data_IF_569919501516
#
_entry.id   IF_569919501516
#
_cell.length_a   1.000
_cell.length_b   1.000
_cell.length_c   1.000
_cell.angle_alpha   90.00
_cell.angle_beta   90.00
_cell.angle_gamma   90.00
#
_symmetry.space_group_name_H-M   'P 1'
#
loop_
_entity.id
_entity.type
_entity.pdbx_description
1 polymer ?
#
# COMPACT_ATOMS: atom_id res chain seq x y z
N UNK A 1 57.60 -18.14 -19.37
CA UNK A 1 57.25 -18.43 -18.09
C UNK A 1 55.80 -17.45 -18.12
N UNK A 2 54.58 -18.31 -17.64
CA UNK A 2 53.24 -17.47 -17.26
C UNK A 2 52.73 -16.44 -17.46
N UNK A 3 52.24 -16.18 -18.51
CA UNK A 3 50.65 -15.19 -18.61
C UNK A 3 50.05 -15.91 -17.94
N UNK A 4 49.71 -14.72 -16.49
CA UNK A 4 48.07 -15.18 -16.31
C UNK A 4 47.57 -13.78 -15.71
N UNK A 5 46.58 -13.32 -16.83
CA UNK A 5 46.39 -12.44 -16.58
C UNK A 5 44.54 -12.55 -15.89
N UNK A 6 44.73 -12.88 -14.81
CA UNK A 6 43.68 -13.09 -13.58
C UNK A 6 42.16 -12.59 -14.10
N UNK A 7 41.04 -12.29 -15.16
CA UNK A 7 40.00 -12.16 -15.49
C UNK A 7 38.85 -12.44 -13.71
N UNK A 8 38.91 -11.40 -13.19
CA UNK A 8 38.24 -11.90 -12.04
C UNK A 8 36.47 -11.79 -12.50
N UNK A 9 36.08 -12.59 -12.67
CA UNK A 9 34.76 -12.67 -13.27
C UNK A 9 33.79 -12.04 -12.39
N UNK A 10 33.18 -11.20 -12.05
CA UNK A 10 32.17 -10.99 -10.89
C UNK A 10 30.66 -11.07 -10.86
N UNK A 11 30.41 -12.16 -10.95
CA UNK A 11 28.69 -13.23 -11.26
C UNK A 11 27.90 -11.63 -10.12
N UNK A 12 27.87 -10.43 -10.36
CA UNK A 12 26.68 -9.95 -10.20
C UNK A 12 25.20 -10.50 -10.14
N UNK A 13 24.52 -11.74 -9.28
CA UNK A 13 23.44 -12.13 -9.22
C UNK A 13 22.33 -10.93 -8.74
N UNK A 14 22.19 -10.30 -9.55
CA UNK A 14 20.99 -9.10 -9.74
C UNK A 14 19.70 -10.38 -9.30
N UNK A 15 18.96 -10.15 -8.13
CA UNK A 15 18.31 -11.17 -8.01
C UNK A 15 16.71 -9.94 -8.05
N UNK A 16 16.15 -10.00 -9.11
CA UNK A 16 15.03 -9.41 -9.43
C UNK A 16 13.80 -10.24 -8.64
N UNK A 17 13.50 -9.98 -7.41
CA UNK A 17 12.20 -10.40 -6.64
C UNK A 17 11.14 -9.80 -7.01
N UNK A 18 10.08 -10.32 -7.32
CA UNK A 18 8.83 -9.71 -8.01
C UNK A 18 8.40 -9.27 -6.34
N UNK A 19 7.83 -7.93 -6.93
CA UNK A 19 7.26 -6.77 -5.89
C UNK A 19 6.06 -7.48 -5.15
N UNK A 20 5.31 -7.89 -4.32
CA UNK A 20 4.52 -8.69 -3.26
C UNK A 20 3.28 -7.74 -3.68
N UNK A 21 1.98 -7.96 -4.11
CA UNK A 21 0.62 -7.08 -4.24
C UNK A 21 -0.17 -7.90 -3.23
N UNK A 22 -0.90 -6.91 -2.88
CA UNK A 22 -2.18 -6.74 -2.08
C UNK A 22 -3.22 -5.73 -2.79
N UNK A 23 -4.72 -6.49 -3.39
CA UNK A 23 -6.01 -6.17 -4.09
C UNK A 23 -6.67 -6.05 -3.13
N UNK A 24 -6.72 -4.26 -2.69
CA UNK A 24 -8.33 -3.84 -2.44
C UNK A 24 -9.42 -3.96 -3.46
N UNK A 25 -10.52 -4.54 -2.75
CA UNK A 25 -11.81 -4.69 -3.38
C UNK A 25 -12.83 -4.63 -2.77
N UNK A 26 -12.90 -3.75 -1.34
CA UNK A 26 -14.09 -3.54 -0.44
C UNK A 26 -13.48 -1.66 -0.04
N UNK A 27 -14.63 -1.33 -0.09
CA UNK A 27 -15.06 -0.14 0.36
C UNK A 27 -15.19 -0.01 1.80
N UNK A 28 -15.27 -0.89 2.71
CA UNK A 28 -15.81 -1.10 3.97
C UNK A 28 -14.31 -1.15 5.08
N UNK A 29 -14.31 -0.69 6.77
CA UNK A 29 -13.66 0.10 7.42
C UNK A 29 -14.08 -0.87 8.43
N UNK A 30 -14.08 -2.17 8.74
CA UNK A 30 -15.24 -2.57 10.07
C UNK A 30 -14.10 -2.37 11.00
N UNK A 31 -14.54 -2.48 12.30
CA UNK A 31 -14.05 -2.34 13.68
C UNK A 31 -13.19 -3.53 13.39
N UNK A 32 -11.91 -3.25 14.17
CA UNK A 32 -10.69 -4.17 14.09
C UNK A 32 -10.70 -4.89 15.11
N UNK A 33 -11.16 -4.18 16.10
CA UNK A 33 -11.72 -5.19 17.29
C UNK A 33 -12.26 -6.56 17.64
N UNK A 34 -13.71 -6.50 16.49
CA UNK A 34 -14.77 -7.22 16.17
C UNK A 34 -14.18 -8.05 15.47
N UNK A 35 -13.99 -8.01 14.00
CA UNK A 35 -13.61 -8.31 12.84
C UNK A 35 -11.79 -8.46 12.40
N UNK A 36 -11.06 -8.93 14.03
CA UNK A 36 -9.80 -9.40 13.68
C UNK A 36 -8.75 -9.69 12.25
N UNK A 37 -7.74 -8.71 12.01
CA UNK A 37 -6.88 -9.12 10.96
C UNK A 37 -5.88 -10.65 11.54
N UNK A 38 -5.70 -11.32 10.65
CA UNK A 38 -4.70 -12.58 10.60
C UNK A 38 -3.78 -12.47 9.42
N UNK A 39 -2.76 -12.72 9.92
CA UNK A 39 -1.95 -12.75 8.68
C UNK A 39 -1.90 -13.97 7.31
N UNK A 40 -2.63 -15.23 7.66
CA UNK A 40 -3.06 -15.91 7.13
C UNK A 40 -4.06 -15.72 6.21
N UNK A 41 -4.45 -15.48 5.24
CA UNK A 41 -5.75 -14.77 4.13
C UNK A 41 -7.01 -15.53 4.86
N UNK A 42 -6.70 -17.35 5.11
CA UNK A 42 -7.91 -18.13 5.30
C UNK A 42 -8.34 -17.77 6.61
N UNK A 43 -7.83 -17.25 7.30
CA UNK A 43 -7.72 -17.22 8.91
C UNK A 43 -8.76 -15.81 9.31
N UNK A 44 -8.18 -14.58 8.15
CA UNK A 44 -8.77 -13.65 8.17
C UNK A 44 -10.44 -13.11 8.66
N UNK A 45 -10.93 -12.20 9.21
CA UNK A 45 -12.28 -12.42 9.24
C UNK A 45 -12.92 -11.80 7.63
N UNK A 46 -13.55 -12.35 7.05
CA UNK A 46 -14.59 -11.66 6.00
C UNK A 46 -15.19 -10.45 5.89
N UNK A 47 -14.92 -9.93 6.88
CA UNK A 47 -15.31 -8.36 6.79
C UNK A 47 -14.10 -7.52 6.50
N UNK A 48 -13.12 -8.00 7.30
CA UNK A 48 -11.53 -7.25 7.26
C UNK A 48 -10.57 -7.82 5.93
N UNK A 49 -10.96 -8.76 5.40
CA UNK A 49 -10.22 -9.13 4.21
C UNK A 49 -10.25 -8.09 2.67
N UNK A 50 -9.24 -8.13 2.00
CA UNK A 50 -10.10 -7.28 1.09
C UNK A 50 -10.15 -5.81 1.43
N UNK A 51 -9.70 -5.43 2.56
CA UNK A 51 -9.97 -3.70 2.90
C UNK A 51 -9.17 -3.13 2.73
N UNK A 52 -8.70 -1.23 2.60
CA UNK A 52 -7.72 -0.48 3.18
C UNK A 52 -7.03 -1.08 4.27
N UNK A 53 -7.78 -1.51 4.88
CA UNK A 53 -7.05 -1.38 6.27
C UNK A 53 -6.24 -2.98 6.34
N UNK A 54 -7.16 -4.12 5.20
CA UNK A 54 -6.17 -5.26 5.46
C UNK A 54 -5.16 -5.09 4.88
N UNK A 55 -5.16 -4.35 3.47
CA UNK A 55 -3.97 -4.50 2.71
C UNK A 55 -2.94 -3.16 3.49
N UNK A 56 -2.57 -2.55 4.68
CA UNK A 56 -1.89 -1.88 5.35
C UNK A 56 -1.28 -2.82 6.48
N UNK A 57 -1.93 -3.81 6.92
CA UNK A 57 -1.98 -4.69 7.99
C UNK A 57 -0.95 -5.64 6.81
N UNK A 58 -1.49 -6.21 5.90
CA UNK A 58 -0.21 -7.16 5.49
C UNK A 58 1.16 -6.61 4.55
N UNK A 59 0.93 -5.24 4.17
CA UNK A 59 2.56 -4.61 3.93
C UNK A 59 2.98 -4.44 5.15
N UNK A 60 2.48 -4.09 6.03
CA UNK A 60 3.59 -4.39 7.31
C UNK A 60 4.02 -5.12 7.71
N UNK A 61 3.55 -6.64 7.59
CA UNK A 61 4.32 -7.84 7.68
C UNK A 61 4.72 -8.39 7.08
N UNK A 62 5.03 -7.72 5.83
CA UNK A 62 6.05 -7.92 4.64
C UNK A 62 7.14 -7.42 4.60
N UNK A 63 8.44 -8.15 4.60
CA UNK A 63 9.40 -7.38 4.69
C UNK A 63 10.31 -6.64 3.76
N UNK A 64 9.97 -7.63 2.51
CA UNK A 64 10.05 -6.93 1.00
C UNK A 64 9.26 -5.44 0.50
N UNK A 65 9.61 -4.84 -0.06
CA UNK A 65 8.59 -3.55 -1.00
C UNK A 65 7.02 -4.66 -1.66
N UNK A 66 6.29 -3.44 -0.87
CA UNK A 66 5.21 -4.49 -1.32
C UNK A 66 4.37 -3.25 -2.25
N UNK A 67 3.31 -3.56 -3.08
CA UNK A 67 2.26 -3.14 -3.93
C UNK A 67 0.91 -3.00 -3.09
N UNK A 68 0.21 -2.15 -3.00
CA UNK A 68 -1.40 -2.06 -2.84
C UNK A 68 -1.92 -1.12 -3.94
N UNK A 69 -2.86 -2.30 -4.58
CA UNK A 69 -3.37 -1.93 -6.00
C UNK A 69 -4.74 -2.12 -5.48
N UNK A 70 -6.17 -1.52 -6.17
CA UNK A 70 -7.38 -1.53 -6.34
C UNK A 70 -8.57 -2.38 -7.42
N UNK A 71 -8.94 -2.91 -7.09
CA UNK A 71 -9.78 -4.13 -8.11
C UNK A 71 -11.45 -3.69 -7.50
N UNK A 72 -11.86 -2.80 -7.11
CA UNK A 72 -13.68 -2.85 -6.72
C UNK A 72 -14.61 -2.47 -7.46
N UNK A 73 -15.10 -3.96 -6.94
CA UNK A 73 -16.37 -3.67 -7.81
C UNK A 73 -17.25 -2.23 -7.76
N UNK A 74 -16.85 -0.99 -8.15
CA UNK A 74 -17.96 0.19 -8.17
C UNK A 74 -16.76 0.94 -8.81
N UNK A 75 -17.62 1.77 -10.09
CA UNK A 75 -17.27 2.67 -10.49
C UNK A 75 -16.26 3.64 -10.21
N UNK A 76 -17.00 4.38 -9.04
CA UNK A 76 -15.92 5.76 -8.41
C UNK A 76 -16.17 5.18 -6.70
N UNK A 77 -15.44 3.92 -6.28
CA UNK A 77 -15.28 3.77 -4.97
C UNK A 77 -14.74 4.96 -3.83
N UNK A 78 -16.00 5.31 -2.58
CA UNK A 78 -15.57 5.81 -1.47
C UNK A 78 -15.14 4.91 -0.36
N UNK A 79 -14.15 4.45 -0.20
CA UNK A 79 -13.41 4.33 1.35
C UNK A 79 -13.51 5.20 2.05
N UNK A 80 -15.07 4.52 3.00
CA UNK A 80 -15.25 5.53 4.03
C UNK A 80 -14.64 5.12 5.24
N UNK A 81 -13.39 5.70 6.28
CA UNK A 81 -12.63 5.60 7.02
C UNK A 81 -13.56 5.79 8.41
N UNK A 82 -13.64 4.51 9.11
CA UNK A 82 -14.30 4.97 10.25
C UNK A 82 -13.26 4.93 11.43
N UNK A 83 -12.07 3.88 11.20
CA UNK A 83 -11.17 3.78 12.07
C UNK A 83 -9.93 4.35 11.99
N UNK A 84 -9.27 4.77 12.86
CA UNK A 84 -8.30 4.83 11.98
C UNK A 84 -7.07 3.77 11.34
N UNK A 85 -6.55 4.11 10.37
CA UNK A 85 -5.65 2.90 9.88
C UNK A 85 -4.20 3.00 10.33
N UNK A 86 -3.86 1.55 10.45
CA UNK A 86 -2.12 1.80 11.03
C UNK A 86 -1.49 2.37 9.97
N UNK A 87 -0.55 2.26 11.62
CA UNK A 87 0.50 3.36 10.60
C UNK A 87 1.77 2.56 9.70
N UNK A 88 1.82 2.93 8.56
CA UNK A 88 2.72 2.21 7.23
C UNK A 88 4.17 2.32 8.03
N UNK A 89 4.63 1.14 8.12
CA UNK A 89 5.93 0.86 8.99
C UNK A 89 6.97 0.33 8.08
N UNK A 90 6.63 -0.48 6.89
CA UNK A 90 7.59 -0.60 5.69
C UNK A 90 7.12 -0.46 4.71
N UNK A 91 7.89 -0.38 3.43
CA UNK A 91 7.75 0.41 2.18
C UNK A 91 7.28 -0.40 1.97
N UNK A 92 5.97 1.01 1.02
CA UNK A 92 4.66 0.23 0.36
C UNK A 92 4.88 1.58 -1.03
N UNK A 93 4.37 0.70 -2.09
CA UNK A 93 3.74 1.99 -3.19
C UNK A 93 2.16 1.43 -3.07
N UNK A 94 1.44 2.30 -2.65
CA UNK A 94 -0.37 2.38 -2.82
C UNK A 94 -0.44 2.89 -4.11
N UNK A 95 -1.19 2.51 -5.20
CA UNK A 95 -1.02 2.40 -6.33
C UNK A 95 -2.91 2.32 -7.08
N UNK A 96 -3.72 4.04 -6.49
CA UNK A 96 -4.69 4.01 -7.18
C UNK A 96 -5.36 4.22 -8.79
N UNK A 97 -4.05 3.97 -9.79
CA UNK A 97 -4.46 3.83 -11.04
C UNK A 97 -4.44 2.56 -11.61
N UNK A 98 -4.73 1.48 -10.69
CA UNK A 98 -4.75 0.25 -11.17
C UNK A 98 -6.69 0.21 -10.66
N UNK A 99 -7.15 1.06 -10.46
CA UNK A 99 -8.93 1.28 -10.43
C UNK A 99 -9.08 1.25 -11.99
N UNK A 100 -10.86 0.20 -11.69
CA UNK A 100 -10.74 0.43 -13.28
C UNK A 100 -11.65 1.52 -13.55
N UNK A 101 -11.26 2.45 -15.29
CA UNK A 101 -11.88 3.68 -15.18
C UNK A 101 -10.82 4.45 -14.80
N UNK A 102 -9.83 4.68 -14.10
CA UNK A 102 -8.63 5.19 -13.43
C UNK A 102 -8.39 5.99 -15.43
N UNK A 103 -8.68 7.48 -14.92
CA UNK A 103 -7.94 8.83 -15.82
C UNK A 103 -7.01 9.22 -15.29
N UNK A 104 -5.78 9.88 -15.97
CA UNK A 104 -5.38 10.45 -15.45
C UNK A 104 -5.42 11.76 -15.04
N UNK A 105 -5.00 12.47 -13.95
CA UNK A 105 -5.56 13.48 -13.08
C UNK A 105 -7.03 13.36 -12.68
N UNK A 106 -7.82 12.48 -12.68
CA UNK A 106 -9.43 12.12 -12.44
C UNK A 106 -9.09 10.74 -11.96
N UNK A 107 -8.70 11.02 -10.18
CA UNK A 107 -8.12 9.65 -9.26
C UNK A 107 -10.03 8.90 -9.26
N UNK A 108 -9.72 7.87 -9.08
CA UNK A 108 -11.06 7.07 -8.99
C UNK A 108 -11.15 6.58 -7.42
N UNK A 109 -10.32 6.16 -7.22
CA UNK A 109 -10.27 5.99 -5.64
C UNK A 109 -10.18 7.05 -4.74
N UNK A 110 -11.43 7.25 -4.03
CA UNK A 110 -11.66 8.42 -3.04
C UNK A 110 -11.64 7.38 -1.41
N UNK A 111 -10.52 8.63 -0.68
CA UNK A 111 -10.59 8.31 0.55
C UNK A 111 -11.11 9.63 1.26
N UNK A 112 -12.27 8.96 2.34
CA UNK A 112 -12.85 9.74 3.16
C UNK A 112 -12.98 9.62 4.77
N UNK A 113 -13.00 10.21 5.71
CA UNK A 113 -13.40 10.45 6.78
C UNK A 113 -12.35 9.70 7.47
N UNK A 114 -11.82 9.65 8.85
CA UNK A 114 -11.02 9.26 9.64
C UNK A 114 -9.79 9.97 9.95
N UNK A 115 -8.45 9.65 9.73
CA UNK A 115 -7.37 10.12 10.38
C UNK A 115 -5.92 10.12 9.93
N UNK A 116 -6.88 10.29 8.32
CA UNK A 116 -5.52 10.47 7.15
C UNK A 116 -4.89 8.78 7.20
N UNK A 117 -4.03 8.90 6.37
CA UNK A 117 -2.58 7.61 6.11
C UNK A 117 -1.63 7.97 6.82
N UNK A 118 -1.29 7.44 7.85
CA UNK A 118 -0.13 7.61 8.69
C UNK A 118 1.43 7.09 8.08
N UNK A 119 2.51 7.63 8.02
CA UNK A 119 3.73 6.69 7.24
C UNK A 119 5.29 7.22 8.14
N UNK A 120 5.76 6.15 8.86
CA UNK A 120 6.80 6.02 8.57
C UNK A 120 7.80 5.56 8.34
N UNK A 121 7.77 4.60 6.98
CA UNK A 121 8.70 4.08 6.45
C UNK A 121 9.03 4.70 5.17
N UNK A 122 10.43 4.88 5.14
CA UNK A 122 11.40 5.12 3.91
C UNK A 122 10.80 5.13 2.37
N UNK A 123 11.10 5.95 1.09
CA UNK A 123 10.34 5.72 0.32
C UNK A 123 8.90 5.04 -0.36
N UNK A 124 8.04 5.53 0.81
CA UNK A 124 6.99 5.03 0.38
C UNK A 124 6.36 5.82 -0.84
N UNK A 125 5.68 5.32 -1.27
CA UNK A 125 4.71 6.45 -2.89
C UNK A 125 3.32 5.95 -3.21
N UNK A 126 2.58 7.56 -3.51
CA UNK A 126 1.18 7.05 -3.85
C UNK A 126 1.02 7.64 -5.15
N UNK A 127 -0.09 6.75 -5.50
CA UNK A 127 -0.53 7.37 -6.63
C UNK A 127 -1.77 6.98 -7.02
N UNK A 128 -2.19 8.27 -7.89
CA UNK A 128 -3.91 8.07 -8.68
C UNK A 128 -5.04 8.19 -7.11
N UNK A 129 -4.58 8.39 -5.97
CA UNK A 129 -5.69 8.97 -5.02
C UNK A 129 -5.95 9.75 -4.77
N UNK A 130 -7.58 10.30 -4.68
CA UNK A 130 -8.05 11.35 -3.68
C UNK A 130 -8.69 11.55 -2.33
N UNK A 131 -7.47 11.85 -1.38
CA UNK A 131 -7.61 11.59 0.18
C UNK A 131 -8.40 13.19 0.63
N UNK A 132 -9.68 13.29 0.81
CA UNK A 132 -10.21 14.31 1.61
C UNK A 132 -10.63 14.00 3.51
N UNK A 133 -10.09 14.52 4.09
CA UNK A 133 -10.20 14.42 5.37
C UNK A 133 -10.64 15.69 6.07
N UNK A 134 -11.94 15.52 6.87
CA UNK A 134 -12.10 16.42 7.99
C UNK A 134 -11.09 16.71 9.31
N UNK A 135 -10.25 17.81 8.95
CA UNK A 135 -9.62 17.89 10.88
C UNK A 135 -7.92 17.10 10.54
N UNK A 136 -7.85 16.46 9.00
CA UNK A 136 -6.64 15.31 9.06
C UNK A 136 -5.71 15.87 7.89
N UNK A 137 -4.66 15.61 7.83
CA UNK A 137 -3.95 15.40 7.31
C UNK A 137 -4.25 14.51 6.05
N UNK A 138 -4.30 14.63 4.93
CA UNK A 138 -4.63 13.25 4.14
C UNK A 138 -3.47 12.06 4.08
N UNK A 139 -2.22 12.70 3.99
CA UNK A 139 -0.85 11.53 4.41
C UNK A 139 -0.21 12.44 4.99
N UNK A 140 0.12 12.12 6.61
CA UNK A 140 1.09 12.37 7.67
C UNK A 140 2.09 11.60 7.72
N UNK A 141 3.45 12.22 7.40
CA UNK A 141 4.90 11.69 7.46
C UNK A 141 5.46 11.85 9.34
N UNK A 142 5.92 10.94 9.56
CA UNK A 142 6.18 11.34 10.82
C UNK A 142 8.38 11.06 10.87
N UNK A 143 8.36 10.40 10.60
CA UNK A 143 9.88 9.53 10.15
C UNK A 143 10.33 9.25 9.07
N UNK A 144 9.79 9.56 8.14
CA UNK A 144 10.37 9.39 6.52
C UNK A 144 10.89 10.42 5.75
N UNK A 145 12.31 9.86 5.56
CA UNK A 145 12.75 10.70 4.68
C UNK A 145 12.48 11.11 3.42
N UNK A 146 11.63 10.41 2.72
CA UNK A 146 11.38 10.80 1.20
C UNK A 146 10.11 9.71 1.30
N UNK A 147 8.74 10.33 0.40
CA UNK A 147 7.46 9.69 0.02
C UNK A 147 7.27 10.39 -1.09
N UNK A 148 6.93 10.15 -2.05
CA UNK A 148 6.43 10.48 -3.43
C UNK A 148 4.74 10.45 -3.30
N UNK A 149 4.52 11.41 -4.03
CA UNK A 149 2.56 11.63 -4.11
C UNK A 149 2.88 12.11 -5.78
N UNK A 150 2.11 11.31 -6.58
CA UNK A 150 1.70 11.97 -7.81
C UNK A 150 0.45 11.30 -8.22
N UNK A 151 -0.03 11.72 -9.56
CA UNK A 151 -1.33 11.94 -10.18
C UNK A 151 -1.39 10.51 -10.55
#
# INVERSE_FOLDING_TARGET
MKTILQICIILFALSTKAQTIYTVTKTTDPDPFVYPYDYEDSLCAPEMYGTLQWAIRKANDTQDSVKIVFNINQSEPDIILNFTLPVITNKVFIDGTTQQGYISGHPKIKIVGGGGIKVQANGCKFKGLYIEQNNYIGIQCYYADYTEITE
#
